data_IF_941736886798
#
_entry.id   IF_941736886798
#
_cell.length_a   1.000
_cell.length_b   1.000
_cell.length_c   1.000
_cell.angle_alpha   90.00
_cell.angle_beta   90.00
_cell.angle_gamma   90.00
#
_symmetry.space_group_name_H-M   'P 1'
#
loop_
_entity.id
_entity.type
_entity.pdbx_description
1 polymer ?
#
# COMPACT_ATOMS: atom_id res chain seq x y z
N UNK A 1 -0.01 -45.09 -6.94
CA UNK A 1 -0.72 -44.16 -6.49
C UNK A 1 -0.38 -43.12 -5.28
N UNK A 2 0.14 -41.97 -5.56
CA UNK A 2 0.37 -41.00 -4.69
C UNK A 2 0.42 -39.99 -5.06
N UNK A 3 -0.48 -39.16 -6.19
CA UNK A 3 -0.57 -37.82 -5.98
C UNK A 3 -2.19 -36.89 -6.72
N UNK A 4 -2.69 -37.09 -5.53
CA UNK A 4 -4.03 -36.45 -5.13
C UNK A 4 -4.17 -35.27 -4.01
N UNK A 5 -3.14 -34.38 -3.17
CA UNK A 5 -3.75 -34.48 -2.14
C UNK A 5 -2.86 -32.53 -1.67
N UNK A 6 -2.99 -31.95 -3.09
CA UNK A 6 -2.32 -30.53 -3.07
C UNK A 6 -3.62 -29.73 -3.82
N UNK A 7 -4.25 -29.92 -3.62
CA UNK A 7 -5.45 -29.21 -4.42
C UNK A 7 -6.78 -28.45 -3.69
N UNK A 8 -6.48 -28.91 -2.33
CA UNK A 8 -8.07 -28.77 -1.27
C UNK A 8 -7.61 -27.49 -0.19
N UNK A 9 -7.25 -26.58 -0.76
CA UNK A 9 -6.66 -25.16 -0.11
C UNK A 9 -8.34 -24.30 -0.76
N UNK A 10 -8.66 -24.26 0.51
CA UNK A 10 -9.87 -23.09 0.23
C UNK A 10 -10.91 -22.51 -1.17
N UNK A 11 -11.58 -23.32 -1.08
CA UNK A 11 -13.06 -23.15 -1.97
C UNK A 11 -13.58 -22.51 -0.92
N UNK A 12 -13.39 -21.52 0.13
CA UNK A 12 -13.91 -20.73 1.02
C UNK A 12 -14.75 -19.17 -0.02
N UNK A 13 -15.68 -19.30 0.04
CA UNK A 13 -15.96 -17.98 -1.00
C UNK A 13 -15.19 -16.69 -0.62
N UNK A 14 -14.55 -16.38 -1.68
CA UNK A 14 -13.62 -15.16 -1.13
C UNK A 14 -14.73 -14.10 -0.79
N UNK A 15 -14.04 -13.29 0.35
CA UNK A 15 -15.29 -12.14 0.78
C UNK A 15 -15.09 -10.66 -0.51
N UNK A 16 -16.54 -10.55 -1.42
CA UNK A 16 -16.39 -9.96 -1.84
C UNK A 16 -16.19 -8.43 -2.01
N UNK A 17 -15.43 -7.80 -2.15
CA UNK A 17 -15.08 -6.46 -1.41
C UNK A 17 -15.91 -5.71 -2.55
N UNK A 18 -16.39 -4.75 -2.14
CA UNK A 18 -17.38 -3.87 -2.85
C UNK A 18 -16.49 -2.64 -2.90
N UNK A 19 -16.22 -2.02 -4.42
CA UNK A 19 -15.37 -0.92 -4.80
C UNK A 19 -16.33 0.08 -4.96
N UNK A 20 -16.10 1.50 -3.43
CA UNK A 20 -17.29 2.46 -4.01
C UNK A 20 -16.40 3.62 -4.10
N UNK A 21 -16.80 4.56 -5.60
CA UNK A 21 -16.01 4.89 -6.01
C UNK A 21 -16.88 6.50 -5.69
N UNK A 22 -16.69 7.23 -4.65
CA UNK A 22 -17.06 8.30 -3.87
C UNK A 22 -16.16 9.93 -4.09
N UNK A 23 -14.93 9.89 -5.28
CA UNK A 23 -13.75 10.78 -5.90
C UNK A 23 -14.18 11.67 -7.03
N UNK A 24 -14.55 12.95 -6.63
CA UNK A 24 -14.84 13.71 -8.10
C UNK A 24 -13.78 13.58 -8.23
N UNK A 25 -12.34 13.46 -8.54
CA UNK A 25 -11.00 13.35 -9.50
C UNK A 25 -10.67 12.60 -10.43
N UNK A 26 -10.50 13.02 -11.61
CA UNK A 26 -10.25 11.58 -12.80
C UNK A 26 -9.41 10.88 -12.08
N UNK A 27 -9.45 9.48 -11.94
CA UNK A 27 -8.96 8.15 -11.56
C UNK A 27 -8.35 7.63 -12.59
N UNK A 28 -7.06 7.18 -12.84
CA UNK A 28 -6.28 6.35 -13.53
C UNK A 28 -7.09 5.17 -14.37
N UNK A 29 -7.32 4.82 -15.53
CA UNK A 29 -8.32 3.99 -16.09
C UNK A 29 -8.66 2.86 -15.49
N UNK A 30 -7.20 1.97 -14.89
CA UNK A 30 -7.16 0.83 -14.41
C UNK A 30 -7.56 0.87 -12.54
N UNK A 31 -7.53 1.80 -12.15
CA UNK A 31 -7.73 1.88 -10.34
C UNK A 31 -8.25 0.88 -10.00
N UNK A 32 -9.72 0.80 -10.32
CA UNK A 32 -10.69 -0.42 -9.52
C UNK A 32 -10.15 -2.00 -9.89
N UNK A 33 -9.06 -1.99 -11.28
CA UNK A 33 -8.67 -2.86 -11.54
C UNK A 33 -7.35 -3.69 -10.82
N UNK A 34 -6.31 -2.42 -10.09
CA UNK A 34 -5.39 -2.30 -9.06
C UNK A 34 -5.88 -2.75 -7.58
N UNK A 35 -6.87 -2.05 -7.49
CA UNK A 35 -7.28 -2.26 -6.12
C UNK A 35 -8.01 -4.27 -6.02
N UNK A 36 -8.60 -4.48 -7.29
CA UNK A 36 -9.18 -6.03 -7.28
C UNK A 36 -7.43 -6.77 -7.07
N UNK A 37 -7.03 -6.49 -8.04
CA UNK A 37 -5.41 -7.26 -8.01
C UNK A 37 -4.59 -7.42 -6.73
N UNK A 38 -4.72 -6.23 -6.29
CA UNK A 38 -4.09 -5.81 -4.77
C UNK A 38 -4.70 -7.32 -3.67
N UNK A 39 -5.87 -6.90 -3.71
CA UNK A 39 -6.60 -7.86 -2.67
C UNK A 39 -6.70 -9.16 -2.86
N UNK A 40 -6.75 -9.50 -4.18
CA UNK A 40 -6.41 -11.02 -4.51
C UNK A 40 -5.21 -11.34 -4.27
N UNK A 41 -4.10 -10.85 -4.17
CA UNK A 41 -2.72 -11.15 -3.84
C UNK A 41 -2.70 -11.73 -2.06
N UNK A 42 -3.37 -10.63 -1.70
CA UNK A 42 -3.72 -11.51 -0.23
C UNK A 42 -4.18 -12.48 0.35
N UNK A 43 -3.97 -13.11 1.69
CA UNK A 43 -4.73 -14.16 1.81
C UNK A 43 -6.28 -13.73 2.29
N UNK A 44 -7.23 -14.76 1.74
CA UNK A 44 -8.42 -14.35 2.10
C UNK A 44 -8.70 -14.25 3.66
N UNK A 45 -8.05 -14.98 4.76
CA UNK A 45 -8.13 -14.13 6.07
C UNK A 45 -7.86 -13.56 6.50
N UNK A 46 -6.73 -12.76 5.77
CA UNK A 46 -6.31 -11.30 6.24
C UNK A 46 -7.69 -9.99 5.60
N UNK A 47 -7.97 -10.52 4.86
CA UNK A 47 -9.48 -9.30 4.44
C UNK A 47 -10.85 -9.71 5.30
N UNK A 48 -10.93 -11.16 5.67
CA UNK A 48 -12.13 -11.53 6.42
C UNK A 48 -12.70 -10.50 7.02
N UNK A 49 -14.29 -10.36 6.62
CA UNK A 49 -15.30 -9.21 7.45
C UNK A 49 -14.47 -7.73 7.32
N UNK A 50 -14.08 -7.44 6.12
CA UNK A 50 -13.96 -6.56 5.33
C UNK A 50 -14.99 -6.33 4.57
N UNK A 51 -15.88 -5.52 4.05
CA UNK A 51 -16.93 -5.10 3.16
C UNK A 51 -16.68 -4.77 2.26
N UNK A 52 -15.77 -3.43 2.33
CA UNK A 52 -15.86 -2.40 1.35
C UNK A 52 -15.01 -1.62 0.79
N UNK A 53 -13.94 -1.13 -0.06
CA UNK A 53 -13.15 -0.08 -0.31
C UNK A 53 -14.05 1.28 -0.89
N UNK A 54 -14.01 2.30 -0.17
CA UNK A 54 -14.09 3.68 -0.55
C UNK A 54 -13.36 4.66 -0.88
N UNK A 55 -13.43 5.15 -1.96
CA UNK A 55 -12.86 6.05 -2.67
C UNK A 55 -13.10 7.40 -2.27
N UNK A 56 -12.26 8.00 -1.77
CA UNK A 56 -12.86 9.75 -1.36
C UNK A 56 -11.63 10.67 -1.91
N UNK A 57 -12.02 11.83 -2.61
CA UNK A 57 -11.21 13.07 -2.90
C UNK A 57 -9.97 13.06 -1.80
N UNK A 58 -10.69 13.58 -0.39
CA UNK A 58 -9.73 13.84 0.92
C UNK A 58 -10.35 13.21 1.86
N UNK A 59 -9.84 12.78 2.71
CA UNK A 59 -10.47 11.90 4.08
C UNK A 59 -10.20 12.90 5.38
N UNK A 60 -11.26 13.64 5.78
CA UNK A 60 -11.38 14.74 6.91
C UNK A 60 -10.65 13.90 8.10
N UNK A 61 -9.59 14.62 9.03
CA UNK A 61 -8.96 13.91 9.95
C UNK A 61 -10.23 13.89 11.24
N UNK A 62 -10.44 12.59 11.99
CA UNK A 62 -11.43 12.75 13.21
C UNK A 62 -10.61 13.91 14.25
N UNK A 63 -10.75 14.49 14.19
CA UNK A 63 -10.74 15.71 15.29
C UNK A 63 -9.26 15.38 16.40
N UNK A 64 -8.36 14.85 15.73
CA UNK A 64 -7.24 14.62 16.56
C UNK A 64 -5.90 15.97 16.62
N UNK A 65 -6.17 16.62 18.00
CA UNK A 65 -5.13 17.72 17.94
C UNK A 65 -3.72 17.34 18.11
N UNK A 66 -3.20 16.69 17.10
CA UNK A 66 -2.23 16.71 16.63
C UNK A 66 -1.53 17.94 15.63
N UNK A 67 -0.74 18.17 15.40
CA UNK A 67 -0.18 19.12 14.93
C UNK A 67 0.71 18.42 13.64
N UNK A 68 0.24 17.39 12.91
CA UNK A 68 0.67 16.77 11.45
C UNK A 68 1.36 18.22 10.54
N UNK A 69 2.46 18.00 10.32
CA UNK A 69 2.90 19.04 9.37
C UNK A 69 2.04 19.88 8.12
N UNK A 70 1.51 20.45 8.13
CA UNK A 70 0.82 21.51 7.21
C UNK A 70 1.07 20.89 5.76
N UNK A 71 0.08 20.19 5.44
CA UNK A 71 -0.27 20.24 4.01
C UNK A 71 -0.68 18.76 3.44
N UNK A 72 -0.93 17.92 4.10
CA UNK A 72 -1.33 16.78 3.04
C UNK A 72 -2.57 15.76 4.23
N UNK A 73 -3.39 15.65 3.27
CA UNK A 73 -4.44 14.54 3.73
C UNK A 73 -4.74 13.17 3.70
N UNK A 74 -4.89 12.71 5.11
CA UNK A 74 -4.53 11.27 5.65
C UNK A 74 -4.65 10.36 3.97
N UNK A 75 -4.10 9.56 3.47
CA UNK A 75 -3.75 8.96 2.35
C UNK A 75 -4.90 7.69 2.28
N UNK A 76 -4.77 6.75 3.88
CA UNK A 76 -6.43 6.15 3.56
C UNK A 76 -6.58 6.17 5.33
N UNK A 77 -7.41 5.47 5.49
CA UNK A 77 -7.83 5.26 7.12
C UNK A 77 -9.03 3.94 6.70
N UNK A 78 -8.56 2.99 8.31
CA UNK A 78 -9.51 1.80 8.66
C UNK A 78 -10.55 2.16 9.16
N UNK A 79 -11.41 1.74 9.07
CA UNK A 79 -12.91 1.85 9.90
C UNK A 79 -12.79 0.20 10.30
N UNK A 80 -12.48 -0.05 11.91
CA UNK A 80 -13.02 -1.22 12.33
C UNK A 80 -14.32 -1.77 12.23
N UNK A 81 -14.43 -2.61 12.68
CA UNK A 81 -15.93 -3.13 12.99
C UNK A 81 -16.86 -2.51 14.06
N UNK A 82 -17.81 -1.89 14.02
CA UNK A 82 -18.40 -1.22 14.61
C UNK A 82 -19.92 -1.26 14.94
N UNK A 83 -20.74 -2.26 15.83
CA UNK A 83 -22.25 -2.75 15.81
C UNK A 83 -22.60 -3.46 14.81
N UNK A 84 -22.91 -2.89 13.61
CA UNK A 84 -23.90 -3.76 12.41
C UNK A 84 -23.16 -3.38 11.72
N UNK A 85 -22.22 -2.62 11.45
CA UNK A 85 -20.98 -2.24 10.42
C UNK A 85 -20.02 -2.74 9.90
N UNK A 86 -19.75 -3.74 9.15
CA UNK A 86 -18.70 -4.10 8.93
C UNK A 86 -17.02 -3.16 8.80
N UNK A 87 -16.09 -3.88 9.03
CA UNK A 87 -15.01 -3.26 8.59
C UNK A 87 -14.66 -3.04 7.25
N UNK A 88 -14.40 -1.47 6.90
CA UNK A 88 -14.31 -1.28 5.61
C UNK A 88 -13.23 -0.14 5.69
N UNK A 89 -12.21 0.00 4.05
CA UNK A 89 -11.44 1.01 3.70
C UNK A 89 -11.26 2.37 3.11
N UNK A 90 -11.14 3.34 3.97
CA UNK A 90 -11.09 4.73 3.17
C UNK A 90 -9.89 4.88 2.44
N UNK A 91 -9.54 5.44 1.22
CA UNK A 91 -8.65 5.59 0.27
C UNK A 91 -8.71 6.87 -0.58
N UNK A 92 -7.77 7.88 0.21
CA UNK A 92 -7.69 9.03 -0.34
C UNK A 92 -7.57 9.45 -1.99
N UNK A 93 -7.81 9.59 -2.95
CA UNK A 93 -7.16 9.87 -3.87
C UNK A 93 -6.84 11.58 -4.41
N UNK A 94 -6.83 12.11 -3.68
CA UNK A 94 -6.14 13.77 -3.77
C UNK A 94 -4.90 13.37 -3.23
N UNK A 95 -4.81 12.83 -2.20
CA UNK A 95 -3.48 12.57 -1.50
C UNK A 95 -2.91 11.70 -1.96
N UNK A 96 -3.07 10.86 -3.40
CA UNK A 96 -1.88 9.75 -3.74
C UNK A 96 -1.80 10.50 -5.28
N UNK A 97 -2.75 11.46 -5.82
CA UNK A 97 -2.85 12.18 -7.46
C UNK A 97 -2.10 13.34 -7.20
N UNK A 98 -1.92 14.07 -6.14
CA UNK A 98 -1.55 15.45 -5.47
C UNK A 98 -2.22 16.12 -6.50
N UNK A 99 -3.16 16.50 -7.19
CA UNK A 99 -3.42 17.23 -8.74
C UNK A 99 -3.45 19.48 -8.11
N UNK A 100 -3.34 18.99 -7.04
CA UNK A 100 -2.78 20.62 -6.40
C UNK A 100 -1.51 21.04 -6.38
N UNK A 101 -1.15 20.27 -6.98
CA UNK A 101 0.32 20.50 -7.30
C UNK A 101 0.99 20.69 -8.46
N UNK A 102 2.37 21.12 -8.90
CA UNK A 102 2.79 21.23 -10.20
C UNK A 102 3.14 20.12 -11.37
N UNK A 103 2.92 20.52 -11.97
CA UNK A 103 3.19 20.16 -13.31
C UNK A 103 3.89 18.16 -13.32
N UNK A 104 5.24 18.51 -12.82
CA UNK A 104 6.26 17.79 -12.50
C UNK A 104 5.66 16.45 -11.52
N UNK A 105 5.35 17.13 -10.19
CA UNK A 105 4.57 16.48 -9.30
C UNK A 105 3.33 15.50 -9.84
N UNK A 106 2.39 16.42 -10.21
CA UNK A 106 1.41 15.38 -11.22
C UNK A 106 1.46 14.47 -11.56
N UNK A 107 2.81 14.25 -12.50
CA UNK A 107 3.34 13.72 -13.38
C UNK A 107 3.81 12.23 -12.55
N UNK A 108 4.52 12.44 -11.98
CA UNK A 108 5.26 11.53 -10.62
C UNK A 108 4.43 10.82 -9.49
N UNK A 109 3.49 11.41 -9.54
CA UNK A 109 2.81 10.97 -8.99
C UNK A 109 1.52 9.83 -9.52
N UNK A 110 1.29 10.10 -10.57
CA UNK A 110 0.36 9.04 -11.74
C UNK A 110 1.36 8.12 -12.05
N UNK A 111 2.90 7.92 -12.03
CA UNK A 111 3.78 6.97 -12.64
C UNK A 111 4.08 6.37 -11.20
N UNK A 112 3.40 7.04 -10.10
CA UNK A 112 3.98 5.92 -8.79
C UNK A 112 2.67 5.51 -8.09
N UNK A 113 1.37 6.16 -8.93
CA UNK A 113 0.37 5.39 -8.45
C UNK A 113 -0.10 4.14 -7.90
N UNK A 114 0.19 3.72 -8.71
CA UNK A 114 -0.17 2.16 -8.75
C UNK A 114 0.78 1.25 -7.61
N UNK A 115 1.63 1.80 -7.16
CA UNK A 115 2.87 1.54 -5.78
C UNK A 115 2.00 1.39 -4.97
N UNK A 116 1.75 3.05 -4.40
CA UNK A 116 1.23 4.11 -3.52
C UNK A 116 0.22 3.12 -3.11
N UNK A 117 -0.77 3.05 -4.73
CA UNK A 117 -2.21 2.89 -3.73
C UNK A 117 -1.88 1.12 -3.38
N UNK A 118 -0.99 0.20 -3.87
CA UNK A 118 -0.63 -1.10 -3.42
C UNK A 118 -0.32 -1.23 -2.06
N UNK A 119 0.81 0.05 -1.41
CA UNK A 119 1.14 0.06 -0.33
C UNK A 119 0.08 0.08 0.48
N UNK A 120 -0.70 1.42 0.37
CA UNK A 120 -1.80 1.96 1.57
C UNK A 120 -2.81 0.55 1.73
N UNK A 121 -2.74 -0.19 0.52
CA UNK A 121 -4.38 -1.40 1.02
C UNK A 121 -3.76 -2.54 1.67
N UNK A 122 -2.04 -2.64 1.31
CA UNK A 122 -1.66 -3.58 2.13
C UNK A 122 -0.87 -3.04 3.60
N UNK A 123 -0.89 -1.96 3.79
CA UNK A 123 -1.08 -1.39 5.26
C UNK A 123 -2.16 -1.33 5.81
N UNK A 124 -3.61 -1.11 5.26
CA UNK A 124 -4.92 -1.17 5.52
C UNK A 124 -5.50 -2.56 5.74
N UNK A 125 -5.42 -3.32 4.86
CA UNK A 125 -5.59 -4.80 5.06
C UNK A 125 -4.16 -5.37 6.39
N UNK A 126 -3.28 -4.96 6.37
CA UNK A 126 -2.29 -4.93 7.69
C UNK A 126 -2.86 -4.90 9.24
N UNK A 127 -3.51 -3.28 9.48
CA UNK A 127 -3.91 -2.90 10.42
C UNK A 127 -5.02 -4.01 10.80
N UNK A 128 -5.95 -4.04 9.71
CA UNK A 128 -7.51 -5.06 9.62
C UNK A 128 -6.53 -6.12 10.43
N UNK A 129 -6.27 -7.19 9.36
CA UNK A 129 -4.98 -8.27 10.02
C UNK A 129 -4.72 -8.76 11.41
N UNK A 130 -3.89 -7.21 11.98
CA UNK A 130 -3.44 -6.95 13.09
C UNK A 130 -4.27 -6.62 14.64
N UNK A 131 -5.19 -6.32 14.25
CA UNK A 131 -6.32 -5.77 15.27
C UNK A 131 -7.35 -6.91 15.38
N UNK A 132 -7.48 -7.55 14.31
CA UNK A 132 -9.04 -8.48 14.16
C UNK A 132 -8.50 -9.96 14.43
N UNK A 133 -7.22 -10.22 14.08
CA UNK A 133 -6.97 -11.91 13.92
C UNK A 133 -5.88 -12.07 14.80
N UNK A 134 -5.42 -11.32 14.86
CA UNK A 134 -3.63 -11.13 15.83
C UNK A 134 -3.45 -10.85 16.96
N UNK A 135 -4.62 -11.61 18.47
CA UNK A 135 -4.03 -11.26 19.51
C UNK A 135 -3.13 -11.28 20.38
N UNK A 136 -2.12 -11.29 19.83
CA UNK A 136 -0.71 -11.51 20.44
C UNK A 136 0.29 -10.48 20.42
N UNK A 137 -0.14 -9.17 19.42
CA UNK A 137 0.47 -8.38 19.25
C UNK A 137 0.18 -6.92 20.55
N UNK A 138 1.12 -6.88 20.74
CA UNK A 138 1.42 -5.22 21.98
C UNK A 138 1.04 -4.15 21.20
N UNK A 139 0.58 -3.40 21.62
CA UNK A 139 0.06 -2.27 20.96
C UNK A 139 1.34 -1.08 20.08
N UNK A 140 2.51 -1.34 21.45
CA UNK A 140 3.25 -0.38 20.97
C UNK A 140 4.35 -0.80 19.82
N UNK A 141 4.22 -2.11 18.79
CA UNK A 141 4.87 -3.06 18.17
C UNK A 141 4.00 -3.26 16.89
N UNK A 142 2.55 -2.16 17.17
CA UNK A 142 1.68 -2.82 15.74
C UNK A 142 2.14 -1.99 14.75
N UNK A 143 2.79 -0.86 15.08
CA UNK A 143 2.84 0.37 14.03
C UNK A 143 4.28 -0.46 13.02
N UNK A 144 5.64 -1.45 13.85
CA UNK A 144 6.53 -1.78 13.20
C UNK A 144 6.07 -2.83 12.60
N UNK A 145 5.33 -3.44 13.07
CA UNK A 145 4.69 -4.99 12.63
C UNK A 145 3.51 -4.91 10.86
N UNK A 146 2.77 -3.89 11.43
CA UNK A 146 2.29 -3.21 9.66
C UNK A 146 2.96 -2.95 9.04
N UNK A 147 3.99 -2.33 8.87
CA UNK A 147 5.16 -1.64 8.12
C UNK A 147 5.80 -3.10 7.46
N UNK A 148 6.28 -3.96 8.28
CA UNK A 148 6.61 -5.09 8.08
C UNK A 148 6.19 -6.00 6.69
N UNK A 149 4.70 -6.19 7.52
CA UNK A 149 3.72 -6.53 6.65
C UNK A 149 3.74 -5.86 5.37
N UNK A 150 3.27 -4.94 5.14
CA UNK A 150 3.44 -3.86 3.63
C UNK A 150 4.64 -3.94 3.17
N UNK A 151 5.94 -3.60 3.81
CA UNK A 151 6.79 -3.59 2.65
C UNK A 151 7.13 -5.09 2.06
N UNK A 152 7.08 -5.94 2.76
CA UNK A 152 6.81 -7.73 2.40
C UNK A 152 6.45 -7.91 0.96
N UNK A 153 4.36 -7.76 1.69
CA UNK A 153 3.83 -8.08 0.47
C UNK A 153 4.18 -6.70 -0.57
N UNK A 154 4.40 -5.83 -0.46
CA UNK A 154 4.75 -4.47 -1.68
C UNK A 154 5.35 -5.14 -2.21
N UNK A 155 7.01 -5.91 -1.92
CA UNK A 155 7.70 -6.30 -2.34
C UNK A 155 7.64 -7.88 -3.74
N UNK A 156 6.82 -8.79 -2.65
CA UNK A 156 6.26 -9.67 -3.46
C UNK A 156 5.28 -9.53 -4.38
N UNK A 157 4.53 -8.66 -4.31
CA UNK A 157 3.21 -7.87 -5.01
C UNK A 157 4.53 -7.47 -6.59
N UNK A 158 5.41 -6.92 -5.76
CA UNK A 158 6.42 -5.98 -7.25
C UNK A 158 6.73 -6.97 -7.96
N UNK A 159 7.57 -8.22 -7.54
CA UNK A 159 7.83 -9.03 -7.85
C UNK A 159 7.13 -9.90 -8.93
N UNK A 160 6.26 -10.24 -8.48
CA UNK A 160 4.86 -10.90 -9.25
C UNK A 160 4.13 -9.85 -10.44
N UNK A 161 3.82 -8.34 -10.30
CA UNK A 161 3.81 -7.74 -11.30
C UNK A 161 5.09 -7.60 -12.73
N UNK A 162 6.03 -7.64 -11.85
CA UNK A 162 7.66 -7.65 -13.20
C UNK A 162 6.98 -8.41 -13.62
N UNK A 163 7.76 -9.57 -12.89
CA UNK A 163 7.22 -11.08 -13.39
C UNK A 163 6.47 -11.27 -14.92
N UNK A 164 5.66 -10.34 -14.75
CA UNK A 164 4.30 -10.75 -15.78
C UNK A 164 4.73 -9.98 -16.99
N UNK A 165 5.55 -8.90 -16.88
CA UNK A 165 6.17 -8.02 -17.61
C UNK A 165 7.59 -8.45 -18.47
N UNK A 166 7.61 -8.28 -19.94
CA UNK A 166 9.10 -8.59 -20.54
C UNK A 166 10.31 -8.00 -20.05
N UNK A 167 9.88 -6.81 -19.48
CA UNK A 167 11.33 -6.14 -19.27
C UNK A 167 11.69 -6.77 -18.21
N UNK A 168 10.40 -6.76 -17.12
CA UNK A 168 10.83 -7.38 -15.60
C UNK A 168 11.90 -8.77 -15.79
N UNK A 169 11.35 -9.66 -16.60
CA UNK A 169 11.97 -10.85 -16.98
C UNK A 169 13.36 -10.83 -17.41
N UNK A 170 13.55 -10.05 -18.24
CA UNK A 170 14.91 -9.63 -18.61
C UNK A 170 16.15 -8.51 -17.63
N UNK A 171 15.24 -7.90 -16.86
CA UNK A 171 16.22 -6.71 -15.77
C UNK A 171 16.43 -8.06 -14.40
N UNK A 172 15.50 -8.71 -13.82
CA UNK A 172 15.27 -9.87 -12.92
C UNK A 172 17.33 -9.97 -12.64
N UNK A 173 17.50 -10.92 -13.72
CA UNK A 173 19.40 -11.09 -13.13
C UNK A 173 20.49 -10.21 -12.92
N UNK A 174 19.63 -9.09 -13.63
CA UNK A 174 20.37 -7.36 -13.19
C UNK A 174 20.69 -6.81 -11.84
N UNK A 175 18.94 -7.46 -11.44
CA UNK A 175 18.47 -6.72 -9.79
C UNK A 175 19.98 -6.64 -8.68
N UNK A 176 20.61 -7.62 -8.42
CA UNK A 176 22.07 -7.78 -7.83
C UNK A 176 23.22 -6.65 -8.05
N UNK A 177 23.75 -6.07 -9.09
CA UNK A 177 24.27 -5.31 -9.35
C UNK A 177 23.46 -3.87 -9.71
N UNK A 178 22.27 -3.82 -9.93
CA UNK A 178 21.36 -2.40 -9.46
C UNK A 178 21.62 -1.83 -7.88
N UNK A 179 20.88 -3.01 -6.82
CA UNK A 179 21.14 -2.36 -5.76
C UNK A 179 22.51 -2.27 -4.96
N UNK A 180 23.58 -2.84 -5.41
CA UNK A 180 24.58 -2.25 -5.16
C UNK A 180 25.16 -0.98 -5.62
N UNK A 181 24.39 -1.03 -6.60
CA UNK A 181 24.49 0.68 -7.46
C UNK A 181 23.90 1.87 -6.74
N UNK A 182 22.61 1.10 -6.02
CA UNK A 182 21.34 1.73 -5.78
C UNK A 182 22.11 2.10 -4.10
N UNK A 183 22.49 1.39 -3.32
CA UNK A 183 23.10 1.42 -1.97
C UNK A 183 24.43 2.60 -2.19
N UNK A 184 25.31 2.10 -2.79
CA UNK A 184 26.59 3.29 -3.17
C UNK A 184 26.17 4.56 -3.68
N UNK A 185 25.07 4.65 -4.36
CA UNK A 185 24.76 6.31 -4.79
C UNK A 185 23.96 7.03 -3.20
N UNK A 186 23.26 6.08 -2.34
CA UNK A 186 22.31 6.64 -1.14
C UNK A 186 23.79 6.87 -0.06
N UNK A 187 24.70 6.22 0.22
CA UNK A 187 26.11 6.44 0.39
C UNK A 187 26.41 7.92 0.37
N UNK A 188 26.93 7.97 -1.09
CA UNK A 188 26.96 9.29 -1.93
C UNK A 188 25.87 10.17 -1.54
N UNK A 189 24.98 10.42 -1.08
CA UNK A 189 23.96 11.27 -1.83
C UNK A 189 23.87 11.72 0.26
N UNK A 190 24.29 10.81 0.94
CA UNK A 190 23.92 10.88 2.66
C UNK A 190 25.58 11.64 2.84
N UNK A 191 26.84 11.37 2.10
CA UNK A 191 27.83 11.95 2.07
C UNK A 191 27.62 13.48 1.98
N UNK A 192 27.23 13.67 0.96
CA UNK A 192 26.98 15.54 0.28
C UNK A 192 26.37 15.90 0.84
N UNK A 193 24.80 15.19 1.53
CA UNK A 193 24.42 16.15 2.86
C UNK A 193 25.15 16.46 3.96
N UNK A 194 26.21 15.53 4.33
CA UNK A 194 27.11 15.67 5.47
C UNK A 194 28.02 16.64 5.64
N UNK A 195 28.46 16.64 4.57
CA UNK A 195 28.97 17.62 3.35
C UNK A 195 29.23 19.14 3.82
N UNK A 196 27.78 19.24 2.61
CA UNK A 196 26.89 20.47 2.81
C UNK A 196 26.58 20.97 3.92
N UNK A 197 26.17 20.20 5.25
CA UNK A 197 25.74 20.69 6.34
C UNK A 197 26.88 21.05 7.28
N UNK A 198 28.15 20.65 6.96
CA UNK A 198 29.52 20.75 7.94
C UNK A 198 30.28 22.28 7.35
N UNK A 199 29.49 22.15 5.92
CA UNK A 199 30.29 24.19 5.52
C UNK A 199 29.29 25.04 5.12
N UNK A 200 28.06 24.65 5.70
CA UNK A 200 27.38 25.87 6.59
C UNK A 200 27.16 26.05 7.90
N UNK A 201 28.33 25.24 8.77
CA UNK A 201 29.03 25.60 9.91
C UNK A 201 30.02 26.45 10.57
#
# INVERSE_FOLDING_TARGET
MALKLAGLKDNRQRPEIRIENQSSLELPKDTEKIIKDVLEFLPSEHIRGVEKVRLVDFIKPPQVKVDLPIKGDLPGLYHPKVGGQAAWFEVSMGALLQPTESFAKRWMAKSTFKGNLAALLFSLAGQHYFLTMKHSVKKQSLESQVRQYTEKNLREWGELQQSKTIRGRLFKPLRPYLERLSRWLSKKAIELQKKSKSKDR
#
